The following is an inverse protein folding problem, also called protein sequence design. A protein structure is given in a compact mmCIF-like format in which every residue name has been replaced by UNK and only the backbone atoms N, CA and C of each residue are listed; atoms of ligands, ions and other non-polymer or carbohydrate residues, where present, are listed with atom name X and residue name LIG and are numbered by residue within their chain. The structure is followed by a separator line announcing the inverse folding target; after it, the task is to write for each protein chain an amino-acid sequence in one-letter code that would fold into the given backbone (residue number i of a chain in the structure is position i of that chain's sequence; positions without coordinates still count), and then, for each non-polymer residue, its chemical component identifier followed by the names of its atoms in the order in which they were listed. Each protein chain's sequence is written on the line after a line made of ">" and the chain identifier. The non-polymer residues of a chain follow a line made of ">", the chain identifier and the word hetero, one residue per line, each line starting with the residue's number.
data_IF_481809904612
#
_entry.id   IF_481809904612
#
_cell.length_a   1.000
_cell.length_b   1.000
_cell.length_c   1.000
_cell.angle_alpha   90.00
_cell.angle_beta   90.00
_cell.angle_gamma   90.00
#
_symmetry.space_group_name_H-M   'P 1'
#
loop_
_entity.id
_entity.type
_entity.pdbx_description
1 polymer ?
#
# COMPACT_ATOMS: atom_id res chain seq x y z
N UNK A 1 -16.61 18.53 -26.55
CA UNK A 1 -15.97 17.11 -27.35
C UNK A 1 -16.44 15.97 -26.89
N UNK A 2 -16.86 14.61 -27.12
CA UNK A 2 -17.19 13.97 -27.12
C UNK A 2 -16.31 12.70 -26.75
N UNK A 3 -16.56 12.08 -25.53
CA UNK A 3 -15.25 10.92 -24.76
C UNK A 3 -15.35 9.72 -26.27
N UNK A 4 -14.61 9.52 -26.63
CA UNK A 4 -13.92 8.12 -27.19
C UNK A 4 -13.99 7.08 -26.24
N UNK A 5 -14.58 5.96 -25.61
CA UNK A 5 -13.75 4.63 -25.29
C UNK A 5 -13.37 4.01 -26.72
N UNK A 6 -11.95 3.85 -26.77
CA UNK A 6 -11.06 2.46 -27.01
C UNK A 6 -9.67 2.92 -27.45
N UNK A 7 -8.98 2.14 -26.34
CA UNK A 7 -7.34 1.68 -26.54
C UNK A 7 -7.18 0.27 -25.55
N UNK A 8 -6.90 -0.32 -25.87
CA UNK A 8 -6.57 -1.29 -24.86
C UNK A 8 -4.77 -1.36 -24.24
N UNK A 9 -4.84 -1.98 -22.92
CA UNK A 9 -3.52 -2.39 -22.45
C UNK A 9 -2.36 -1.78 -23.17
N UNK A 10 -1.49 -1.56 -22.27
CA UNK A 10 -0.21 -1.89 -22.29
C UNK A 10 0.79 -1.05 -21.24
N UNK A 11 0.56 -1.68 -19.89
CA UNK A 11 1.86 -1.45 -18.90
C UNK A 11 3.06 -2.30 -19.31
N UNK A 12 4.28 -1.56 -19.58
CA UNK A 12 5.47 -2.21 -19.96
C UNK A 12 5.74 -3.59 -19.57
N UNK A 13 6.06 -4.40 -19.97
CA UNK A 13 6.82 -5.62 -19.62
C UNK A 13 8.12 -5.50 -18.63
N UNK A 14 8.05 -5.88 -17.20
CA UNK A 14 9.38 -6.53 -16.66
C UNK A 14 10.02 -7.94 -17.04
N UNK A 15 11.10 -7.98 -17.73
CA UNK A 15 11.40 -8.96 -17.50
C UNK A 15 11.10 -10.43 -16.63
N UNK A 16 10.27 -10.91 -16.77
CA UNK A 16 10.26 -12.73 -15.98
C UNK A 16 11.80 -13.70 -15.81
N UNK A 17 11.77 -13.41 -14.19
CA UNK A 17 11.89 -14.71 -13.63
C UNK A 17 12.10 -14.66 -12.14
N UNK A 18 11.29 -14.06 -11.06
CA UNK A 18 11.22 -14.50 -10.10
C UNK A 18 9.98 -13.99 -9.21
N UNK A 19 8.72 -13.78 -9.95
CA UNK A 19 7.54 -14.13 -9.07
C UNK A 19 7.04 -15.52 -9.26
N UNK A 20 6.38 -16.36 -8.48
CA UNK A 20 5.93 -17.19 -8.34
C UNK A 20 4.85 -17.38 -8.98
N UNK A 21 4.34 -17.69 -10.24
CA UNK A 21 3.09 -17.48 -11.30
C UNK A 21 1.93 -17.93 -10.12
N UNK A 22 1.48 -16.68 -8.98
CA UNK A 22 0.25 -16.32 -8.97
C UNK A 22 -0.48 -16.15 -10.77
N UNK A 23 -0.78 -17.45 -11.39
CA UNK A 23 -1.79 -17.06 -12.00
C UNK A 23 -3.05 -16.73 -11.09
N UNK A 24 -3.39 -15.26 -11.45
CA UNK A 24 -4.85 -14.71 -11.29
C UNK A 24 -6.04 -15.35 -11.91
N UNK A 25 -6.62 -16.27 -11.61
CA UNK A 25 -7.65 -17.13 -11.65
C UNK A 25 -8.25 -15.92 -11.29
N UNK A 26 -9.01 -14.71 -12.11
CA UNK A 26 -10.27 -13.96 -11.33
C UNK A 26 -11.25 -14.83 -11.68
N UNK A 27 -11.57 -15.31 -10.43
CA UNK A 27 -13.07 -16.26 -10.17
C UNK A 27 -14.35 -15.11 -9.98
N UNK A 28 -15.45 -15.11 -11.07
CA UNK A 28 -16.52 -15.02 -11.02
C UNK A 28 -16.32 -13.15 -11.05
N UNK A 29 -17.76 -12.92 -12.28
CA UNK A 29 -17.93 -12.03 -13.05
C UNK A 29 -18.80 -11.07 -11.53
N UNK A 30 -19.12 -11.26 -10.48
CA UNK A 30 -19.74 -11.18 -9.36
C UNK A 30 -19.41 -10.05 -8.32
N UNK A 31 -18.05 -9.84 -8.78
CA UNK A 31 -17.32 -8.53 -8.08
C UNK A 31 -17.21 -7.33 -8.11
N UNK A 32 -17.56 -7.34 -9.66
CA UNK A 32 -17.30 -6.16 -10.20
C UNK A 32 -18.94 -5.20 -10.34
N UNK A 33 -19.52 -5.55 -9.08
CA UNK A 33 -21.18 -4.88 -9.35
C UNK A 33 -20.48 -4.88 -7.51
N UNK A 34 -19.49 -4.75 -6.95
CA UNK A 34 -19.57 -4.44 -5.66
C UNK A 34 -19.30 -3.42 -5.59
N UNK A 35 -19.40 -2.48 -3.82
CA UNK A 35 -18.48 -1.42 -3.89
C UNK A 35 -16.98 -2.03 -3.48
N UNK A 36 -16.38 -0.61 -3.69
CA UNK A 36 -14.44 -1.42 -2.71
C UNK A 36 -15.15 -1.40 -1.37
N UNK A 37 -15.66 -0.84 -1.04
CA UNK A 37 -15.88 -0.89 0.90
C UNK A 37 -16.36 -1.99 1.36
N UNK A 38 -16.96 -3.07 -0.02
CA UNK A 38 -17.94 -4.42 0.18
C UNK A 38 -16.59 -5.52 0.30
N UNK A 39 -16.14 -5.30 -0.99
CA UNK A 39 -14.77 -5.80 -1.48
C UNK A 39 -13.76 -5.94 0.02
N UNK A 40 -13.92 -4.74 0.49
CA UNK A 40 -12.77 -4.54 1.53
C UNK A 40 -13.29 -5.19 2.90
N UNK A 41 -14.49 -5.65 3.18
CA UNK A 41 -14.97 -5.68 4.25
C UNK A 41 -14.99 -7.23 3.75
N UNK A 42 -15.52 -8.03 2.68
CA UNK A 42 -15.55 -9.27 2.54
C UNK A 42 -14.06 -9.99 2.73
N UNK A 43 -12.62 -9.30 2.18
CA UNK A 43 -11.78 -9.69 2.49
C UNK A 43 -11.47 -9.80 4.30
N UNK A 44 -11.71 -8.87 4.89
CA UNK A 44 -11.45 -8.89 6.45
C UNK A 44 -12.00 -9.55 7.19
N UNK A 45 -12.96 -9.89 6.82
CA UNK A 45 -14.48 -10.40 7.79
C UNK A 45 -13.65 -11.64 8.72
N UNK A 46 -12.51 -12.46 8.09
CA UNK A 46 -11.70 -13.09 9.41
C UNK A 46 -10.62 -12.85 10.09
N UNK A 47 -10.29 -11.74 9.36
CA UNK A 47 -8.95 -11.17 10.47
C UNK A 47 -9.53 -10.65 11.63
N UNK A 48 -8.44 -10.60 12.62
CA UNK A 48 -8.64 -10.36 14.29
C UNK A 48 -9.39 -11.16 14.82
N UNK A 49 -9.40 -12.45 14.25
CA UNK A 49 -10.29 -13.74 15.03
C UNK A 49 -9.26 -14.54 15.74
N UNK A 50 -7.96 -14.95 15.39
CA UNK A 50 -6.99 -15.57 16.00
C UNK A 50 -6.15 -14.99 16.68
N UNK A 51 -5.38 -15.92 17.56
CA UNK A 51 -4.46 -14.51 18.38
C UNK A 51 -2.85 -14.21 17.75
N UNK A 52 -3.08 -14.58 16.55
CA UNK A 52 -2.10 -14.07 15.87
C UNK A 52 -1.98 -13.02 14.50
N UNK A 53 -3.61 -13.16 14.59
CA UNK A 53 -4.15 -11.84 13.36
C UNK A 53 -3.64 -10.79 13.58
N UNK A 54 -3.65 -10.03 13.19
CA UNK A 54 -3.67 -8.41 12.94
C UNK A 54 -5.34 -8.21 13.25
N UNK A 55 -5.27 -7.03 14.60
CA UNK A 55 -6.64 -6.64 15.54
C UNK A 55 -7.02 -5.71 13.69
N UNK A 56 -8.38 -5.67 13.57
CA UNK A 56 -8.62 -5.12 12.47
C UNK A 56 -9.90 -4.21 12.81
N UNK A 57 -9.76 -2.69 13.08
CA UNK A 57 -10.87 -1.93 13.45
C UNK A 57 -11.53 -1.47 12.07
N UNK A 58 -12.75 -0.99 11.95
CA UNK A 58 -13.60 -0.01 10.98
C UNK A 58 -13.54 -0.99 9.20
N UNK A 59 -13.10 -2.08 9.49
CA UNK A 59 -13.62 -3.27 8.18
C UNK A 59 -12.10 -3.02 7.51
N UNK A 60 -10.90 -2.30 7.44
CA UNK A 60 -9.88 -2.17 6.70
C UNK A 60 -8.43 -1.15 7.65
N UNK A 61 -8.93 -1.51 9.09
CA UNK A 61 -7.82 -0.39 9.74
C UNK A 61 -7.54 -1.70 10.77
N UNK A 62 -6.26 -1.89 10.35
CA UNK A 62 -5.03 -2.61 11.50
C UNK A 62 -4.78 -1.96 12.67
N UNK A 63 -4.91 -2.47 13.75
CA UNK A 63 -4.56 -1.79 14.50
C UNK A 63 -3.35 -2.66 15.30
N UNK A 64 -1.87 -1.98 15.50
CA UNK A 64 -0.41 -2.88 15.63
C UNK A 64 -1.12 -2.93 17.71
N UNK A 65 -0.82 -4.17 17.98
CA UNK A 65 -0.75 -4.34 19.18
C UNK A 65 0.60 -3.45 20.52
N UNK A 66 1.21 -2.62 19.63
CA UNK A 66 2.07 -2.12 20.56
C UNK A 66 2.05 -0.38 19.62
N UNK A 67 3.36 0.64 19.99
CA UNK A 67 3.17 1.48 19.86
C UNK A 67 3.74 2.26 18.53
N UNK A 68 3.57 1.36 17.73
CA UNK A 68 3.98 1.59 15.84
C UNK A 68 2.54 2.14 15.45
N UNK A 69 2.82 3.21 15.56
CA UNK A 69 1.37 4.13 14.54
C UNK A 69 2.44 4.57 13.36
N UNK A 70 2.89 4.13 12.67
CA UNK A 70 3.91 4.34 11.73
C UNK A 70 4.07 2.62 10.91
N UNK A 71 3.48 3.00 9.44
CA UNK A 71 3.28 1.79 8.38
C UNK A 71 4.82 1.38 8.75
N UNK A 72 5.18 0.08 8.96
CA UNK A 72 6.27 -0.72 8.98
C UNK A 72 7.16 -0.49 7.44
N UNK A 73 8.10 0.47 7.44
CA UNK A 73 9.09 0.60 6.33
C UNK A 73 9.42 -1.11 5.58
N UNK A 74 8.89 -1.27 4.46
CA UNK A 74 9.07 -3.08 4.14
C UNK A 74 10.36 -3.01 3.35
N UNK A 75 10.65 -1.68 2.89
CA UNK A 75 12.24 -1.92 1.71
C UNK A 75 12.92 -1.89 2.15
N UNK A 76 14.15 -2.12 1.88
CA UNK A 76 15.80 -1.72 2.52
C UNK A 76 15.99 -0.26 1.88
N UNK A 77 16.28 0.53 2.82
CA UNK A 77 17.13 1.45 3.05
C UNK A 77 15.75 2.64 2.72
N UNK A 78 14.61 2.14 3.37
CA UNK A 78 13.35 3.44 3.35
C UNK A 78 13.52 4.13 4.64
N UNK A 79 14.48 4.49 5.62
CA UNK A 79 14.52 4.96 6.56
C UNK A 79 15.78 5.75 6.35
N UNK A 80 15.91 6.76 7.16
CA UNK A 80 17.36 7.74 6.73
C UNK A 80 17.90 6.84 7.91
N UNK A 81 19.42 7.14 7.55
CA UNK A 81 20.60 6.02 7.84
C UNK A 81 20.66 6.53 9.40
N UNK A 82 20.95 6.02 10.55
CA UNK A 82 21.37 6.05 11.54
C UNK A 82 22.88 6.53 11.79
N UNK A 83 23.47 7.75 12.24
CA UNK A 83 24.88 7.77 12.47
C UNK A 83 25.43 7.00 13.63
N UNK A 84 26.75 7.05 13.63
CA UNK A 84 27.29 5.94 14.90
C UNK A 84 27.47 7.04 15.81
N UNK A 85 27.47 8.04 16.19
CA UNK A 85 26.57 8.61 17.47
C UNK A 85 25.10 8.61 18.25
N UNK A 86 24.22 7.49 17.04
CA UNK A 86 22.87 7.18 17.60
C UNK A 86 22.23 8.19 17.00
N UNK A 87 22.35 9.07 16.46
CA UNK A 87 21.47 10.17 15.90
C UNK A 87 21.35 9.85 14.08
N UNK A 88 20.13 10.30 13.85
CA UNK A 88 19.58 10.89 12.64
C UNK A 88 19.37 12.17 11.53
N UNK A 89 20.46 12.42 10.92
CA UNK A 89 20.75 13.77 10.31
C UNK A 89 19.75 13.64 9.41
N UNK A 90 18.64 14.91 9.20
CA UNK A 90 17.59 15.11 8.43
C UNK A 90 18.27 16.32 7.33
N UNK A 91 19.06 16.04 6.27
CA UNK A 91 19.17 17.58 5.31
C UNK A 91 18.07 18.19 5.02
N UNK A 92 17.56 19.18 4.81
CA UNK A 92 16.37 20.14 4.56
C UNK A 92 16.72 21.31 3.71
N UNK A 93 15.98 21.71 2.47
CA UNK A 93 16.50 22.96 1.52
C UNK A 93 14.60 23.73 2.05
N UNK A 94 14.42 24.89 2.02
CA UNK A 94 13.32 25.84 2.29
C UNK A 94 13.18 25.97 0.65
N UNK A 95 12.22 26.08 -0.46
CA UNK A 95 12.36 26.78 -1.44
C UNK A 95 12.56 28.32 -1.74
N UNK A 96 12.79 28.84 -2.44
CA UNK A 96 13.48 30.19 -2.77
C UNK A 96 11.70 30.99 -2.95
N UNK A 97 10.66 29.86 -3.47
CA UNK A 97 9.07 30.10 -3.57
C UNK A 97 8.81 31.09 -2.42
N UNK A 98 9.02 30.14 -1.24
CA UNK A 98 8.79 30.43 0.12
C UNK A 98 9.43 32.02 0.88
N UNK A 99 10.35 32.70 -0.13
CA UNK A 99 11.24 33.40 0.58
C UNK A 99 11.33 34.83 0.09
N UNK A 100 9.86 34.86 -0.70
CA UNK A 100 9.86 36.30 -1.24
C UNK A 100 9.33 37.58 -0.32
N UNK A 101 9.75 38.41 -0.05
CA UNK A 101 9.23 39.54 0.93
C UNK A 101 8.54 40.79 -0.48
#
# INVERSE_FOLDING_TARGET
>A
MSYNHDAPGGCAQCPLLLCPQFYYTGNTTEDDDFSVSTLLQKANVNLGKNFDDPLVLFGDIAVPTGLQNADPCTARGCLWPKASDGNVYVPYRISNEYCEY
#
